data_IF_782071852634
#
_entry.id   IF_782071852634
#
_cell.length_a   1.000
_cell.length_b   1.000
_cell.length_c   1.000
_cell.angle_alpha   90.00
_cell.angle_beta   90.00
_cell.angle_gamma   90.00
#
_symmetry.space_group_name_H-M   'P 1'
#
loop_
_entity.id
_entity.type
_entity.pdbx_description
1 polymer ?
#
# COMPACT_ATOMS: atom_id res chain seq x y z
N UNK A 1 0.50 16.54 3.20
CA UNK A 1 -0.94 17.04 3.12
C UNK A 1 -1.32 17.08 1.53
N UNK A 2 -1.05 17.50 0.54
CA UNK A 2 -1.10 17.69 -1.03
C UNK A 2 -1.48 15.97 -1.30
N UNK A 3 -0.61 15.00 -1.20
CA UNK A 3 -1.30 13.92 -1.90
C UNK A 3 -2.13 12.82 -1.12
N UNK A 4 -2.63 13.34 -0.02
CA UNK A 4 -3.65 13.09 0.81
C UNK A 4 -5.04 13.88 0.37
N UNK A 5 -4.82 15.12 0.01
CA UNK A 5 -5.94 16.23 -0.23
C UNK A 5 -6.50 15.53 -1.72
N UNK A 6 -5.60 15.36 -2.78
CA UNK A 6 -5.46 15.21 -3.88
C UNK A 6 -6.26 13.53 -4.20
N UNK A 7 -5.63 12.93 -3.23
CA UNK A 7 -6.62 11.34 -2.93
C UNK A 7 -8.09 11.76 -2.58
N UNK A 8 -8.34 12.38 -1.73
CA UNK A 8 -9.77 12.32 -1.16
C UNK A 8 -10.44 13.59 -2.19
N UNK A 9 -10.05 14.21 -2.95
CA UNK A 9 -10.41 14.76 -3.82
C UNK A 9 -10.76 14.13 -5.39
N UNK A 10 -10.24 13.23 -5.63
CA UNK A 10 -10.44 11.70 -6.63
C UNK A 10 -11.20 11.03 -5.86
N UNK A 11 -11.47 10.54 -4.52
CA UNK A 11 -12.43 9.83 -4.35
C UNK A 11 -14.06 10.26 -4.37
N UNK A 12 -13.82 11.87 -3.96
CA UNK A 12 -15.18 12.26 -3.97
C UNK A 12 -15.47 12.62 -5.42
N UNK A 13 -14.63 12.43 -6.41
CA UNK A 13 -14.94 12.59 -7.62
C UNK A 13 -15.26 11.45 -8.41
N UNK A 14 -14.53 10.47 -8.18
CA UNK A 14 -15.44 8.77 -8.67
C UNK A 14 -16.22 8.13 -7.66
N UNK A 15 -16.60 8.95 -6.47
CA UNK A 15 -17.52 7.54 -5.74
C UNK A 15 -18.74 8.02 -6.31
N UNK A 16 -20.28 6.79 -6.21
CA UNK A 16 -21.04 6.70 -6.46
C UNK A 16 -22.30 7.93 -5.84
N UNK A 17 -23.12 8.39 -6.50
CA UNK A 17 -23.73 9.48 -6.37
C UNK A 17 -22.85 10.64 -5.79
N UNK A 18 -21.64 11.09 -6.35
CA UNK A 18 -21.19 12.49 -6.68
C UNK A 18 -20.95 13.56 -7.67
N UNK A 19 -20.91 14.68 -7.58
CA UNK A 19 -20.27 15.47 -8.85
C UNK A 19 -19.77 14.73 -10.04
N UNK A 20 -18.93 14.25 -9.85
CA UNK A 20 -18.11 13.20 -11.06
C UNK A 20 -18.87 12.72 -11.86
N UNK A 21 -19.38 11.93 -10.96
CA UNK A 21 -20.48 10.75 -12.00
C UNK A 21 -22.01 11.02 -12.58
N UNK A 22 -22.39 12.26 -11.88
CA UNK A 22 -23.26 13.13 -12.35
C UNK A 22 -22.99 14.41 -13.24
N UNK A 23 -21.53 14.50 -13.44
CA UNK A 23 -21.04 15.52 -14.28
C UNK A 23 -20.87 14.81 -15.77
N UNK A 24 -19.93 13.50 -15.76
CA UNK A 24 -19.34 12.89 -16.65
C UNK A 24 -19.92 11.92 -16.78
N UNK A 25 -21.04 10.85 -16.62
CA UNK A 25 -21.94 10.10 -16.75
C UNK A 25 -21.09 8.78 -16.42
N UNK A 26 -20.11 9.13 -15.71
CA UNK A 26 -19.67 8.12 -14.99
C UNK A 26 -20.28 6.51 -14.65
N UNK A 27 -21.22 6.86 -14.56
CA UNK A 27 -22.06 5.51 -14.30
C UNK A 27 -22.94 5.06 -15.43
N UNK A 28 -22.32 4.99 -16.68
CA UNK A 28 -22.70 4.67 -17.53
C UNK A 28 -21.67 3.11 -17.60
N UNK A 29 -22.30 2.13 -18.04
CA UNK A 29 -21.69 0.97 -18.06
C UNK A 29 -21.01 0.58 -19.01
N UNK A 30 -19.64 0.39 -19.33
CA UNK A 30 -18.92 -0.60 -20.82
C UNK A 30 -18.52 -1.69 -20.27
N UNK A 31 -18.88 -2.79 -21.24
CA UNK A 31 -18.33 -4.02 -20.63
C UNK A 31 -18.70 -4.91 -19.61
N UNK A 32 -19.93 -4.49 -18.94
CA UNK A 32 -20.60 -4.80 -17.63
C UNK A 32 -19.78 -3.69 -16.21
N UNK A 33 -19.16 -3.18 -16.41
CA UNK A 33 -18.63 -2.37 -15.58
C UNK A 33 -18.90 -0.48 -15.88
N UNK A 34 -19.47 -0.40 -14.51
CA UNK A 34 -19.17 0.91 -14.61
C UNK A 34 -18.43 2.07 -15.00
N UNK A 35 -17.66 3.51 -15.72
CA UNK A 35 -16.72 4.11 -16.20
C UNK A 35 -15.78 4.69 -14.88
N UNK A 36 -16.70 4.57 -13.60
CA UNK A 36 -15.78 5.19 -12.77
C UNK A 36 -15.32 4.15 -11.82
N UNK A 37 -15.02 2.76 -12.36
CA UNK A 37 -14.29 1.44 -11.83
C UNK A 37 -13.09 1.87 -12.64
N UNK A 38 -13.45 2.15 -13.79
CA UNK A 38 -12.10 2.11 -15.30
C UNK A 38 -11.23 3.32 -14.31
N UNK A 39 -11.82 4.50 -14.08
CA UNK A 39 -10.98 5.87 -13.62
C UNK A 39 -10.25 5.50 -12.80
N UNK A 40 -11.00 4.55 -11.46
CA UNK A 40 -10.16 4.14 -10.38
C UNK A 40 -9.30 3.39 -10.63
N UNK A 41 -9.54 1.92 -11.41
CA UNK A 41 -8.40 1.21 -11.22
C UNK A 41 -7.38 1.54 -12.16
N UNK A 42 -7.60 2.45 -13.47
CA UNK A 42 -6.68 3.10 -14.43
C UNK A 42 -5.90 3.87 -13.70
N UNK A 43 -6.13 4.91 -13.43
CA UNK A 43 -5.49 5.53 -11.97
C UNK A 43 -4.69 5.64 -11.15
N UNK A 44 -5.13 4.31 -10.66
CA UNK A 44 -3.82 3.18 -9.81
C UNK A 44 -3.11 2.59 -10.35
N UNK A 45 -3.33 2.22 -11.41
CA UNK A 45 -2.04 1.77 -12.06
C UNK A 45 -1.12 2.61 -12.98
N UNK A 46 -1.79 3.49 -13.11
CA UNK A 46 -0.80 4.69 -13.77
C UNK A 46 -0.12 5.13 -12.51
N UNK A 47 -0.52 5.21 -10.98
CA UNK A 47 0.16 6.05 -9.83
C UNK A 47 1.10 4.80 -9.29
N UNK A 48 1.09 3.14 -9.67
CA UNK A 48 1.90 2.32 -9.06
C UNK A 48 2.87 2.72 -10.19
N UNK A 49 3.03 2.29 -11.39
CA UNK A 49 3.73 2.94 -12.89
C UNK A 49 4.78 4.00 -11.95
N UNK A 50 4.23 4.93 -11.89
CA UNK A 50 4.98 6.46 -11.33
C UNK A 50 5.82 5.94 -10.29
N UNK A 51 4.99 5.42 -9.36
CA UNK A 51 5.76 5.42 -7.73
C UNK A 51 6.72 3.78 -8.09
N UNK A 52 6.81 3.24 -8.66
CA UNK A 52 7.78 2.15 -9.32
C UNK A 52 9.21 3.09 -9.54
N UNK A 53 8.46 4.00 -10.92
CA UNK A 53 9.13 4.48 -11.56
C UNK A 53 10.32 5.41 -10.61
N UNK A 54 9.79 6.06 -9.94
CA UNK A 54 10.08 6.66 -8.63
C UNK A 54 11.05 6.19 -7.32
N UNK A 55 10.57 5.02 -6.97
CA UNK A 55 11.44 4.22 -6.35
C UNK A 55 12.85 3.87 -6.92
N UNK A 56 12.87 3.88 -7.94
CA UNK A 56 13.58 2.51 -8.89
C UNK A 56 14.73 3.75 -9.40
N UNK A 57 14.20 5.17 -9.39
CA UNK A 57 15.04 6.56 -10.08
C UNK A 57 15.90 6.63 -8.54
N UNK A 58 14.89 7.20 -7.43
CA UNK A 58 15.65 7.24 -6.63
C UNK A 58 16.67 6.56 -5.78
N UNK A 59 16.28 4.98 -5.72
CA UNK A 59 17.09 3.94 -5.42
C UNK A 59 18.66 4.10 -5.83
N UNK A 60 19.01 4.24 -7.51
CA UNK A 60 19.83 4.62 -8.32
C UNK A 60 20.52 5.61 -7.84
N UNK A 61 19.95 6.90 -8.05
CA UNK A 61 20.88 8.04 -7.26
C UNK A 61 21.01 7.98 -6.25
N UNK A 62 20.08 7.89 -4.84
CA UNK A 62 21.39 6.95 -3.57
C UNK A 62 22.01 5.86 -3.77
N UNK A 63 22.17 5.58 -4.60
CA UNK A 63 23.22 4.56 -4.45
C UNK A 63 24.87 5.53 -4.85
N UNK A 64 24.66 6.33 -6.26
CA UNK A 64 25.68 7.53 -6.26
C UNK A 64 25.83 8.30 -5.71
N UNK A 65 25.26 8.19 -4.08
CA UNK A 65 25.80 9.28 -3.43
C UNK A 65 26.21 9.26 -2.52
N UNK A 66 27.69 10.63 -2.16
CA UNK A 66 28.46 10.29 -1.16
C UNK A 66 27.88 9.59 0.51
N UNK A 67 28.34 8.74 0.54
CA UNK A 67 27.90 8.45 1.96
C UNK A 67 28.11 9.41 3.26
N UNK A 68 26.84 9.92 3.80
CA UNK A 68 26.85 10.81 4.86
C UNK A 68 28.12 10.78 6.12
N UNK A 69 28.44 11.86 6.23
CA UNK A 69 29.48 11.95 7.60
C UNK A 69 28.66 11.72 8.57
N UNK A 70 28.62 10.46 9.15
CA UNK A 70 27.36 11.05 10.22
C UNK A 70 27.62 9.30 11.07
N UNK A 71 26.99 9.14 11.93
CA UNK A 71 27.28 7.87 12.70
C UNK A 71 27.10 6.61 11.94
N UNK A 72 27.43 5.67 11.75
CA UNK A 72 27.42 4.80 11.24
C UNK A 72 25.91 3.64 11.34
N UNK A 73 24.93 3.49 10.64
CA UNK A 73 23.90 2.88 10.55
C UNK A 73 24.42 1.32 10.63
N UNK A 74 23.75 0.88 11.91
CA UNK A 74 24.33 -0.64 12.26
C UNK A 74 24.21 -1.49 11.06
N UNK A 75 24.79 -2.17 10.30
CA UNK A 75 24.83 -2.68 9.35
C UNK A 75 24.07 -4.44 9.98
N UNK A 76 22.96 -4.67 9.36
CA UNK A 76 22.31 -6.08 9.36
C UNK A 76 23.02 -6.81 8.84
N UNK A 77 23.35 -8.07 9.68
CA UNK A 77 23.83 -9.55 8.81
C UNK A 77 22.32 -9.86 7.55
N UNK A 78 22.99 -10.83 7.51
CA UNK A 78 22.09 -11.51 6.11
C UNK A 78 20.63 -12.18 7.07
N UNK A 79 21.03 -12.76 8.11
CA UNK A 79 20.00 -13.03 9.25
C UNK A 79 19.19 -12.57 9.26
N UNK A 80 19.48 -11.27 9.98
CA UNK A 80 18.59 -10.11 10.39
C UNK A 80 17.78 -9.22 9.35
N UNK A 81 18.17 -9.41 8.10
CA UNK A 81 17.87 -8.93 7.18
C UNK A 81 16.25 -9.83 6.86
N UNK A 82 17.03 -10.85 6.34
CA UNK A 82 15.48 -12.27 6.11
C UNK A 82 14.38 -12.22 7.52
N UNK A 83 14.94 -11.75 8.35
CA UNK A 83 14.25 -11.89 9.60
C UNK A 83 13.16 -10.45 9.56
N UNK A 84 13.49 -9.25 8.92
CA UNK A 84 13.13 -8.13 8.97
C UNK A 84 12.16 -8.37 7.61
N UNK A 85 12.28 -8.61 6.81
CA UNK A 85 12.02 -9.12 5.17
C UNK A 85 10.51 -10.00 5.97
N UNK A 86 10.91 -11.18 6.15
CA UNK A 86 9.75 -12.26 6.61
C UNK A 86 8.78 -11.49 8.18
N UNK A 87 9.19 -10.94 9.09
CA UNK A 87 8.19 -10.04 9.82
C UNK A 87 7.48 -9.39 9.18
N UNK A 88 7.64 -8.09 7.81
CA UNK A 88 7.15 -7.59 7.03
C UNK A 88 6.14 -8.51 6.26
N UNK A 89 7.08 -9.48 5.72
CA UNK A 89 5.77 -10.21 4.56
C UNK A 89 5.05 -10.67 5.45
N UNK A 90 5.39 -11.19 6.80
CA UNK A 90 4.37 -12.47 7.60
C UNK A 90 2.92 -11.05 8.29
N UNK A 91 3.12 -10.28 8.56
CA UNK A 91 2.24 -8.94 8.98
C UNK A 91 1.62 -8.73 7.84
N UNK A 92 2.22 -8.32 6.35
CA UNK A 92 1.43 -7.84 5.47
C UNK A 92 0.27 -8.81 4.94
N UNK A 93 1.00 -10.41 4.92
CA UNK A 93 0.09 -11.47 4.72
C UNK A 93 -1.18 -11.81 5.85
N UNK A 94 -0.88 -11.68 7.08
CA UNK A 94 -1.64 -11.43 8.02
C UNK A 94 -2.83 -10.49 8.11
N UNK A 95 -2.47 -9.80 7.99
CA UNK A 95 -3.40 -8.22 7.46
C UNK A 95 -4.15 -8.06 6.14
N UNK A 96 -3.37 -8.99 5.33
CA UNK A 96 -4.61 -8.80 3.95
C UNK A 96 -5.35 -10.21 4.31
N UNK A 97 -5.12 -11.66 5.13
CA UNK A 97 -6.13 -12.19 5.63
C UNK A 97 -6.85 -12.11 6.73
N UNK A 98 -6.66 -11.76 7.20
CA UNK A 98 -7.89 -10.74 8.66
C UNK A 98 -8.77 -10.11 7.61
N UNK A 99 -8.47 -9.18 6.89
CA UNK A 99 -9.42 -7.90 6.02
C UNK A 99 -10.46 -8.35 5.24
N UNK A 100 -9.91 -10.45 4.55
CA UNK A 100 -10.48 -11.05 3.62
C UNK A 100 -11.52 -11.84 4.21
N UNK A 101 -10.74 -12.40 5.44
CA UNK A 101 -11.84 -13.24 6.43
C UNK A 101 -12.65 -12.77 6.94
N UNK A 102 -12.55 -11.35 7.60
CA UNK A 102 -13.81 -10.75 7.79
C UNK A 102 -14.78 -10.09 6.95
N UNK A 103 -14.29 -9.59 5.45
CA UNK A 103 -15.23 -9.26 4.74
C UNK A 103 -15.77 -10.74 4.62
N UNK A 104 -15.45 -11.59 3.91
CA UNK A 104 -16.31 -12.99 3.73
C UNK A 104 -17.18 -13.23 4.89
N UNK A 105 -16.82 -13.46 6.21
CA UNK A 105 -17.70 -13.70 7.18
C UNK A 105 -18.91 -12.45 7.15
N UNK A 106 -18.58 -11.18 6.61
CA UNK A 106 -19.85 -10.51 6.92
C UNK A 106 -20.84 -10.56 5.71
N UNK A 107 -20.23 -10.99 4.49
CA UNK A 107 -20.70 -11.34 2.95
C UNK A 107 -21.14 -12.04 2.28
N UNK A 108 -20.56 -12.82 2.89
CA UNK A 108 -20.18 -14.87 2.90
C UNK A 108 -20.23 -15.48 1.74
N UNK A 109 -19.82 -14.68 0.55
CA UNK A 109 -19.13 -14.50 -0.60
C UNK A 109 -18.60 -13.49 -1.73
N UNK A 110 -17.54 -13.95 -2.48
CA UNK A 110 -17.10 -12.83 -3.29
C UNK A 110 -17.12 -13.34 -4.46
N UNK A 111 -18.22 -12.06 -4.93
CA UNK A 111 -18.90 -12.15 -6.59
C UNK A 111 -18.01 -11.80 -7.50
N UNK A 112 -17.01 -10.70 -7.18
CA UNK A 112 -16.09 -10.33 -8.20
C UNK A 112 -14.97 -9.88 -7.08
N UNK A 113 -13.61 -10.72 -8.06
CA UNK A 113 -11.94 -10.57 -7.59
C UNK A 113 -12.22 -8.79 -7.18
N UNK A 114 -12.66 -7.68 -8.18
CA UNK A 114 -12.40 -6.73 -8.14
C UNK A 114 -13.25 -6.22 -6.93
N UNK A 115 -14.17 -6.64 -6.36
CA UNK A 115 -14.48 -6.45 -5.10
C UNK A 115 -13.74 -6.32 -4.23
N UNK A 116 -12.71 -7.83 -3.43
CA UNK A 116 -11.86 -7.90 -2.71
C UNK A 116 -10.52 -6.97 -2.89
N UNK A 117 -10.34 -6.68 -3.87
CA UNK A 117 -8.97 -6.28 -4.40
C UNK A 117 -8.37 -4.84 -3.27
N UNK A 118 -9.27 -4.09 -3.32
CA UNK A 118 -8.93 -3.09 -1.94
C UNK A 118 -9.58 -3.53 -0.94
N UNK A 119 -9.79 -4.25 -0.25
CA UNK A 119 -9.61 -4.79 0.76
C UNK A 119 -8.79 -5.57 1.30
N UNK A 120 -8.34 -6.57 0.22
CA UNK A 120 -6.79 -6.76 0.46
C UNK A 120 -5.65 -5.66 0.66
N UNK A 121 -5.35 -4.83 -0.52
CA UNK A 121 -5.02 -3.80 -0.31
C UNK A 121 -4.90 -3.11 1.00
N UNK A 122 -6.06 -2.95 1.02
CA UNK A 122 -5.97 -2.16 2.89
C UNK A 122 -5.38 -2.91 3.90
N UNK A 123 -5.38 -4.58 4.13
CA UNK A 123 -5.22 -5.57 5.01
C UNK A 123 -3.42 -5.51 4.67
N UNK A 124 -2.66 -4.80 3.58
CA UNK A 124 -1.46 -5.59 3.27
C UNK A 124 -0.87 -3.98 3.51
N UNK A 125 -1.27 -3.06 3.16
CA UNK A 125 -0.87 -1.65 4.05
C UNK A 125 -0.82 -1.24 5.62
N UNK A 126 -2.19 -1.89 6.31
CA UNK A 126 -2.22 -1.78 7.72
C UNK A 126 -1.19 -2.94 8.20
N UNK A 127 -1.19 -3.88 7.85
CA UNK A 127 -0.32 -5.21 8.11
C UNK A 127 1.71 -4.68 8.23
N UNK A 128 1.65 -4.00 6.62
CA UNK A 128 2.73 -3.25 6.57
C UNK A 128 3.28 -2.37 7.75
N UNK A 129 2.19 -1.33 7.70
CA UNK A 129 2.16 -0.34 8.93
C UNK A 129 2.85 -1.30 10.67
N UNK A 130 1.99 -2.08 10.94
CA UNK A 130 2.08 -2.93 11.73
C UNK A 130 3.59 -3.35 12.09
N UNK A 131 3.96 -4.41 11.01
CA UNK A 131 5.13 -4.50 10.59
C UNK A 131 6.61 -3.77 10.75
N UNK A 132 5.97 -2.75 10.40
CA UNK A 132 7.11 -2.02 10.43
C UNK A 132 7.69 -1.04 12.10
N UNK A 133 6.29 -0.93 12.99
CA UNK A 133 6.20 -0.71 14.17
C UNK A 133 7.05 -1.62 14.63
N UNK A 134 6.77 -2.87 14.71
CA UNK A 134 7.23 -4.17 15.42
C UNK A 134 8.10 -3.93 14.97
N UNK A 135 9.06 -4.25 13.81
CA UNK A 135 10.91 -4.00 13.33
C UNK A 135 10.92 -2.43 14.19
N UNK A 136 10.68 -1.78 14.21
CA UNK A 136 11.11 -0.10 14.89
C UNK A 136 11.24 -0.90 16.38
N UNK A 137 10.81 -1.46 16.97
CA UNK A 137 10.38 -1.67 18.02
C UNK A 137 11.74 -2.78 18.71
N UNK A 138 11.44 -3.85 17.75
CA UNK A 138 13.16 -5.06 17.68
C UNK A 138 14.51 -4.22 17.84
N UNK A 139 14.16 -3.01 16.42
CA UNK A 139 15.50 -2.28 16.05
C UNK A 139 16.38 -1.88 17.18
N UNK A 140 14.89 -1.17 18.22
CA UNK A 140 15.89 0.27 19.23
C UNK A 140 15.66 -0.68 20.68
N UNK A 141 14.90 -1.96 21.13
CA UNK A 141 14.90 -2.44 22.37
C UNK A 141 15.71 -4.01 22.39
N UNK A 142 15.74 -4.25 21.11
CA UNK A 142 16.93 -5.76 21.46
C UNK A 142 18.07 -5.51 21.12
N UNK A 143 18.33 -4.55 20.07
CA UNK A 143 19.93 -4.38 19.86
C UNK A 143 20.30 -3.57 20.35
N UNK A 144 19.50 -1.99 20.91
CA UNK A 144 19.96 -1.22 21.91
C UNK A 144 20.80 -1.95 23.40
N UNK A 145 20.17 -2.95 23.43
CA UNK A 145 20.51 -3.88 25.07
C UNK A 145 21.90 -4.45 24.41
N UNK A 146 22.27 -5.09 23.40
CA UNK A 146 23.40 -5.91 22.88
C UNK A 146 25.02 -4.76 22.44
N UNK A 147 24.53 -3.66 22.35
CA UNK A 147 25.71 -2.51 22.37
C UNK A 147 25.90 -1.52 23.63
#
# INVERSE_FOLDING_TARGET
ALGAATHVVWDAFTHHSRWGTELLLLDRSVGGFPLYQFAQYGSSALALVVLGWFVATGLRRTADAPVPVGPALPSLGRGERWGALGLLAGCVVLGIAHRCVRWYAHFGRIENPLDIIPTACFGAGAGLAAGLLLYGVWMRLLRGRRT
#
